data_IF_251112336640
#
_entry.id   IF_251112336640
#
_cell.length_a   1.000
_cell.length_b   1.000
_cell.length_c   1.000
_cell.angle_alpha   90.00
_cell.angle_beta   90.00
_cell.angle_gamma   90.00
#
_symmetry.space_group_name_H-M   'P 1'
#
loop_
_entity.id
_entity.type
_entity.pdbx_description
1 polymer ?
#
# COMPACT_ATOMS: atom_id res chain seq x y z
N UNK A 1 -15.19 9.30 26.04
CA UNK A 1 -15.01 9.70 24.43
C UNK A 1 -15.12 8.39 24.32
N UNK A 2 -15.61 8.03 23.21
CA UNK A 2 -16.05 6.97 22.94
C UNK A 2 -15.41 6.35 22.17
N UNK A 3 -14.83 5.09 22.18
CA UNK A 3 -13.63 4.38 21.25
C UNK A 3 -13.94 4.09 19.51
N UNK A 4 -14.61 4.90 19.45
CA UNK A 4 -15.25 4.83 17.85
C UNK A 4 -13.99 5.94 17.33
N UNK A 5 -13.51 6.80 17.98
CA UNK A 5 -12.06 7.54 17.27
C UNK A 5 -10.64 6.77 17.08
N UNK A 6 -10.73 5.82 18.38
CA UNK A 6 -9.58 5.54 18.19
C UNK A 6 -9.65 3.96 17.03
N UNK A 7 -10.56 3.60 17.02
CA UNK A 7 -10.91 2.48 16.43
C UNK A 7 -11.03 3.01 14.50
N UNK A 8 -12.03 3.71 14.68
CA UNK A 8 -11.46 4.61 12.92
C UNK A 8 -10.06 4.87 12.81
N UNK A 9 -9.10 5.26 13.70
CA UNK A 9 -7.90 5.68 13.47
C UNK A 9 -6.88 4.54 13.27
N UNK A 10 -7.69 3.42 14.24
CA UNK A 10 -6.92 1.76 14.05
C UNK A 10 -6.89 1.16 12.77
N UNK A 11 -8.31 1.30 11.78
CA UNK A 11 -8.82 0.34 11.04
C UNK A 11 -8.80 1.31 9.88
N UNK A 12 -9.08 2.52 9.58
CA UNK A 12 -8.72 3.01 8.39
C UNK A 12 -7.52 4.13 7.93
N UNK A 13 -6.45 4.16 9.09
CA UNK A 13 -5.87 5.17 9.20
C UNK A 13 -4.56 4.51 8.83
N UNK A 14 -4.05 3.18 8.85
CA UNK A 14 -2.80 2.07 9.17
C UNK A 14 -2.95 1.94 8.27
N UNK A 15 -4.24 1.83 7.12
CA UNK A 15 -4.19 0.85 5.65
C UNK A 15 -3.58 2.15 4.63
N UNK A 16 -4.17 3.66 5.16
CA UNK A 16 -3.99 4.07 3.91
C UNK A 16 -2.64 5.13 4.21
N UNK A 17 -1.82 5.10 3.11
CA UNK A 17 -0.60 5.83 3.19
C UNK A 17 -0.68 7.43 3.89
N UNK A 18 -0.04 7.76 4.94
CA UNK A 18 -0.14 8.86 5.45
C UNK A 18 0.60 9.97 4.23
N UNK A 19 1.45 9.89 3.59
CA UNK A 19 1.79 10.35 2.32
C UNK A 19 2.30 9.87 1.26
N UNK A 20 1.72 10.70 -0.11
CA UNK A 20 2.09 9.79 -1.27
C UNK A 20 3.00 11.05 -2.03
N UNK A 21 4.41 11.02 -2.54
CA UNK A 21 4.90 11.78 -3.19
C UNK A 21 5.25 11.20 -4.83
N UNK A 22 5.22 12.19 -5.89
CA UNK A 22 5.38 11.74 -7.33
C UNK A 22 6.23 12.68 -7.56
N UNK A 23 7.55 12.33 -8.60
CA UNK A 23 8.52 13.23 -9.33
C UNK A 23 7.71 13.72 -10.54
N UNK A 24 7.83 15.08 -10.46
CA UNK A 24 7.88 16.25 -11.03
C UNK A 24 7.68 15.74 -12.95
N UNK A 25 8.47 15.09 -13.16
CA UNK A 25 8.67 14.27 -14.67
C UNK A 25 8.71 12.77 -14.28
N UNK A 26 7.86 11.76 -14.25
CA UNK A 26 7.81 10.35 -14.01
C UNK A 26 8.45 9.60 -14.90
N UNK A 27 9.48 8.82 -13.94
CA UNK A 27 10.09 7.94 -14.53
C UNK A 27 10.73 7.32 -13.68
N UNK A 28 10.85 6.09 -13.77
CA UNK A 28 11.69 4.54 -12.59
C UNK A 28 13.24 5.68 -12.16
N UNK A 29 13.70 6.04 -12.75
CA UNK A 29 14.94 7.13 -11.83
C UNK A 29 14.57 8.19 -11.06
N UNK A 30 13.95 8.83 -11.58
CA UNK A 30 13.31 10.19 -10.35
C UNK A 30 12.71 9.44 -9.45
N UNK A 31 11.56 8.24 -9.54
CA UNK A 31 11.48 7.51 -8.68
C UNK A 31 12.09 7.58 -7.73
N UNK A 32 13.36 6.68 -7.49
CA UNK A 32 13.85 5.80 -7.13
C UNK A 32 14.45 6.75 -6.38
N UNK A 33 15.45 7.86 -7.07
CA UNK A 33 15.88 9.05 -6.27
C UNK A 33 15.02 9.94 -5.38
N UNK A 34 13.28 10.00 -5.58
CA UNK A 34 12.82 10.56 -4.72
C UNK A 34 12.62 10.23 -3.55
N UNK A 35 12.49 8.24 -3.67
CA UNK A 35 12.98 7.22 -2.68
C UNK A 35 13.54 7.60 -1.47
N UNK A 36 14.70 7.40 -2.17
CA UNK A 36 16.02 7.86 -1.72
C UNK A 36 16.25 9.05 -0.88
N UNK A 37 16.03 10.21 -1.44
CA UNK A 37 15.88 11.91 -1.05
C UNK A 37 14.58 11.60 0.24
N UNK A 38 13.71 10.66 0.32
CA UNK A 38 12.86 10.42 1.57
C UNK A 38 13.31 9.83 2.66
N UNK A 39 13.87 8.77 2.28
CA UNK A 39 14.36 7.94 3.49
C UNK A 39 15.52 8.43 4.03
N UNK A 40 16.04 9.56 3.71
CA UNK A 40 17.07 10.28 4.50
C UNK A 40 16.37 11.13 5.15
N UNK A 41 15.21 11.46 5.62
CA UNK A 41 14.70 12.07 6.54
C UNK A 41 14.47 11.95 7.63
N UNK A 42 14.87 12.04 8.67
CA UNK A 42 14.58 11.98 10.25
C UNK A 42 13.42 11.39 10.67
N UNK A 43 12.36 11.93 10.17
CA UNK A 43 10.53 11.78 10.40
C UNK A 43 10.12 10.93 9.41
N UNK A 44 11.23 10.11 8.41
CA UNK A 44 10.09 8.85 7.64
C UNK A 44 10.83 7.92 8.02
N UNK A 45 9.67 7.18 8.43
CA UNK A 45 9.94 5.89 9.53
C UNK A 45 10.34 4.55 8.16
N UNK A 46 9.49 4.74 7.24
CA UNK A 46 9.51 3.89 6.20
C UNK A 46 8.84 4.43 4.81
N UNK A 47 9.41 3.68 3.42
CA UNK A 47 9.07 4.34 2.16
C UNK A 47 8.97 2.87 0.96
N UNK A 48 8.31 3.44 0.32
CA UNK A 48 7.80 2.32 -0.76
C UNK A 48 7.70 2.58 -1.89
N UNK A 49 8.23 2.47 -3.26
CA UNK A 49 7.83 2.71 -4.08
C UNK A 49 6.22 1.69 -4.59
N UNK A 50 5.34 2.51 -5.42
CA UNK A 50 3.98 1.62 -5.61
C UNK A 50 3.25 1.95 -6.31
N UNK A 51 2.30 1.33 -7.30
CA UNK A 51 1.78 1.41 -8.69
C UNK A 51 0.54 1.64 -8.44
N UNK A 52 -0.62 2.39 -8.35
CA UNK A 52 -2.00 2.41 -8.41
C UNK A 52 -2.64 2.42 -9.52
N UNK A 53 -3.81 2.25 -9.82
CA UNK A 53 -4.77 1.69 -10.69
C UNK A 53 -6.15 1.40 -10.40
N UNK A 54 -7.49 1.18 -11.32
CA UNK A 54 -8.40 1.19 -11.50
C UNK A 54 -8.62 -0.32 -12.14
N UNK A 55 -9.82 -1.20 -11.58
CA UNK A 55 -9.95 -2.30 -12.34
C UNK A 55 -11.34 -2.78 -12.20
N UNK A 56 -11.53 -3.69 -13.42
CA UNK A 56 -13.21 -4.39 -13.03
C UNK A 56 -12.92 -5.66 -13.12
N UNK A 57 -13.03 -6.31 -11.30
CA UNK A 57 -13.09 -7.09 -11.22
C UNK A 57 -14.24 -7.94 -11.53
N UNK A 58 -14.31 -9.67 -11.78
CA UNK A 58 -15.37 -10.30 -11.92
C UNK A 58 -15.92 -11.37 -11.24
N UNK A 59 -17.11 -12.14 -10.84
CA UNK A 59 -16.98 -13.07 -9.98
C UNK A 59 -18.57 -13.68 -10.08
N UNK A 60 -18.98 -14.55 -10.35
CA UNK A 60 -20.68 -15.34 -10.09
C UNK A 60 -21.23 -14.30 -10.71
N UNK A 61 -20.75 -13.59 -12.25
CA UNK A 61 -21.99 -13.11 -12.63
C UNK A 61 -22.17 -11.24 -12.23
N UNK A 62 -21.34 -11.03 -11.14
CA UNK A 62 -21.22 -9.64 -10.58
C UNK A 62 -20.05 -9.16 -11.13
N UNK A 63 -20.26 -7.49 -11.69
CA UNK A 63 -19.18 -7.42 -12.00
C UNK A 63 -18.69 -6.05 -10.98
N UNK A 64 -17.61 -5.68 -10.31
CA UNK A 64 -16.97 -4.45 -9.30
C UNK A 64 -15.87 -3.94 -9.38
N UNK A 65 -16.20 -2.89 -9.74
CA UNK A 65 -14.64 -2.23 -9.83
C UNK A 65 -13.92 -2.34 -8.46
N UNK A 66 -12.89 -1.79 -8.63
CA UNK A 66 -11.67 -1.81 -7.81
C UNK A 66 -10.25 -0.90 -7.67
N UNK A 67 -9.85 -0.33 -6.85
CA UNK A 67 -8.33 0.59 -6.99
C UNK A 67 -7.48 -1.03 -6.46
N UNK A 68 -6.81 -0.95 -7.50
CA UNK A 68 -5.43 -2.08 -7.53
C UNK A 68 -4.07 -1.05 -6.57
N UNK A 69 -3.56 -1.93 -5.67
CA UNK A 69 -2.22 -1.33 -5.43
C UNK A 69 -1.45 -2.16 -5.71
N UNK A 70 -0.09 -2.01 -6.63
CA UNK A 70 1.08 -3.12 -6.51
C UNK A 70 2.23 -2.08 -6.11
N UNK A 71 2.58 -3.10 -4.67
CA UNK A 71 3.85 -2.56 -3.91
C UNK A 71 4.63 -3.92 -3.36
N UNK A 72 5.81 -3.78 -3.44
CA UNK A 72 6.60 -5.00 -2.98
C UNK A 72 6.51 -5.33 -1.48
N UNK A 73 5.92 -6.61 -1.06
CA UNK A 73 6.16 -7.19 -0.01
C UNK A 73 6.83 -6.23 1.59
N UNK A 74 7.48 -5.90 1.29
CA UNK A 74 8.29 -5.21 2.33
C UNK A 74 7.59 -3.59 2.56
N UNK A 75 7.11 -3.22 1.42
CA UNK A 75 5.99 -2.21 1.62
C UNK A 75 5.13 -1.96 2.52
N UNK A 76 4.23 -3.13 1.63
CA UNK A 76 2.92 -3.28 2.22
C UNK A 76 2.82 -3.77 3.84
N UNK A 77 3.93 -4.48 4.25
CA UNK A 77 4.24 -4.63 5.70
C UNK A 77 4.75 -3.46 6.45
N UNK A 78 5.98 -2.84 5.95
CA UNK A 78 6.25 -1.75 7.06
C UNK A 78 5.76 -0.24 6.75
N UNK A 79 5.33 0.06 5.38
CA UNK A 79 4.75 1.07 4.97
C UNK A 79 2.79 1.28 5.65
N UNK A 80 2.33 -0.10 5.42
CA UNK A 80 0.44 0.04 5.68
C UNK A 80 0.61 -1.03 7.02
N UNK A 81 1.47 -1.74 7.53
CA UNK A 81 0.84 -2.53 8.16
C UNK A 81 -0.32 -3.52 8.17
N UNK A 82 -0.46 -3.73 6.37
CA UNK A 82 -1.45 -4.37 6.09
C UNK A 82 -1.41 -6.62 6.63
N UNK A 83 -0.44 -6.73 7.27
CA UNK A 83 -0.89 -8.17 7.62
C UNK A 83 -0.88 -8.30 9.00
N UNK A 84 -1.21 -7.12 9.89
CA UNK A 84 -2.15 -7.10 10.71
C UNK A 84 -3.48 -7.00 10.79
N UNK A 85 -3.99 -6.85 9.19
CA UNK A 85 -5.32 -6.75 8.95
C UNK A 85 -5.45 -7.75 8.47
N UNK A 86 -4.63 -8.25 8.23
CA UNK A 86 -5.55 -9.93 7.12
C UNK A 86 -6.08 -10.47 7.56
N UNK A 87 -7.06 -10.96 7.41
CA UNK A 87 -8.81 -11.79 7.64
C UNK A 87 -8.52 -13.45 7.04
N UNK A 88 -7.85 -13.55 5.87
CA UNK A 88 -7.38 -15.02 5.61
C UNK A 88 -6.38 -15.00 4.78
N UNK A 89 -5.52 -15.74 4.30
CA UNK A 89 -4.54 -15.72 3.87
C UNK A 89 -3.66 -15.63 4.35
N UNK A 90 -2.09 -15.28 3.55
CA UNK A 90 -0.72 -14.78 4.44
C UNK A 90 -0.02 -13.67 2.96
N UNK A 91 0.50 -12.65 4.10
CA UNK A 91 1.40 -11.96 2.95
C UNK A 91 2.29 -12.06 2.07
N UNK A 92 2.91 -12.86 2.97
CA UNK A 92 4.45 -13.48 2.43
C UNK A 92 3.96 -15.10 0.95
N UNK A 93 2.24 -15.13 0.66
CA UNK A 93 2.26 -16.10 -0.38
C UNK A 93 2.47 -15.38 -1.67
N UNK A 94 1.63 -14.09 -1.51
CA UNK A 94 1.78 -13.51 -2.56
C UNK A 94 3.24 -13.08 -3.34
N UNK A 95 4.20 -13.32 -2.76
CA UNK A 95 5.58 -13.78 -3.26
C UNK A 95 6.05 -15.32 -4.00
N UNK A 96 5.37 -16.22 -3.37
CA UNK A 96 5.42 -17.15 -3.97
C UNK A 96 4.89 -17.83 -4.69
N UNK A 97 3.24 -17.24 -4.94
CA UNK A 97 3.00 -17.70 -6.13
C UNK A 97 2.39 -16.83 -7.05
N UNK A 98 3.19 -16.54 -7.90
CA UNK A 98 2.80 -15.02 -8.70
C UNK A 98 1.59 -14.96 -9.44
N UNK A 99 0.76 -14.69 -9.65
CA UNK A 99 -0.41 -14.66 -10.31
C UNK A 99 -0.19 -15.34 -11.81
N UNK A 100 -0.79 -15.99 -12.52
CA UNK A 100 -0.48 -17.22 -13.48
C UNK A 100 -0.56 -16.13 -15.12
#
# INVERSE_FOLDING_TARGET
MNGFGGELHQRLLTVTPDMVLEPANPSEAALRELLNAATEQSAVVAATPFRQGTALLRHAGQSRGVQVVGAPESGLRDVIDLDSHITFGDLQALEREPFP
#
